data_IF_050463903631
#
_entry.id   IF_050463903631
#
_cell.length_a   1.000
_cell.length_b   1.000
_cell.length_c   1.000
_cell.angle_alpha   90.00
_cell.angle_beta   90.00
_cell.angle_gamma   90.00
#
_symmetry.space_group_name_H-M   'P 1'
#
loop_
_entity.id
_entity.type
_entity.pdbx_description
1 polymer ?
#
# COMPACT_ATOMS: atom_id res chain seq x y z
N UNK A 1 6.71 -35.12 16.47
CA UNK A 1 5.96 -35.31 15.22
C UNK A 1 6.82 -33.95 14.32
N UNK A 2 7.32 -34.51 12.46
CA UNK A 2 8.02 -33.85 11.76
C UNK A 2 7.12 -33.01 10.74
N UNK A 3 7.21 -32.35 10.13
CA UNK A 3 6.15 -31.57 9.25
C UNK A 3 7.50 -31.10 8.33
N UNK A 4 7.23 -31.32 7.12
CA UNK A 4 8.37 -30.94 5.90
C UNK A 4 7.56 -29.58 4.97
N UNK A 5 8.34 -28.15 5.22
CA UNK A 5 7.59 -27.06 4.45
C UNK A 5 7.63 -25.78 4.94
N UNK A 6 7.30 -25.06 4.38
CA UNK A 6 7.60 -23.48 4.66
C UNK A 6 6.37 -22.78 4.35
N UNK A 7 5.51 -22.87 3.95
CA UNK A 7 4.38 -22.12 3.38
C UNK A 7 3.41 -21.98 4.83
N UNK A 8 2.25 -21.60 4.98
CA UNK A 8 1.47 -21.30 5.70
C UNK A 8 0.94 -22.51 6.04
N UNK A 9 0.33 -23.90 5.12
CA UNK A 9 -0.34 -24.86 5.56
C UNK A 9 0.76 -25.69 5.99
N UNK A 10 2.56 -25.37 6.13
CA UNK A 10 2.85 -25.75 7.37
C UNK A 10 3.33 -25.39 8.56
N UNK A 11 2.90 -24.16 8.64
CA UNK A 11 2.79 -23.49 9.88
C UNK A 11 1.36 -24.03 10.67
N UNK A 12 0.91 -23.81 9.97
CA UNK A 12 -0.59 -24.56 10.60
C UNK A 12 -0.87 -25.85 10.57
N UNK A 13 0.02 -26.94 10.23
CA UNK A 13 0.32 -27.83 10.21
C UNK A 13 0.96 -28.54 12.17
N UNK A 14 2.19 -27.51 11.92
CA UNK A 14 2.98 -26.95 13.45
C UNK A 14 1.92 -27.08 14.45
N UNK A 15 1.22 -25.67 14.43
CA UNK A 15 0.62 -25.36 15.35
C UNK A 15 -0.72 -25.99 16.16
N UNK A 16 -1.02 -26.80 15.15
CA UNK A 16 -1.85 -27.91 15.22
C UNK A 16 -1.36 -29.18 16.09
N UNK A 17 -0.64 -29.50 15.18
CA UNK A 17 -0.12 -30.22 16.01
C UNK A 17 0.75 -30.31 17.53
N UNK A 18 0.93 -28.73 17.63
CA UNK A 18 1.43 -28.85 19.20
C UNK A 18 0.21 -28.43 20.15
N UNK A 19 -1.21 -27.88 19.40
CA UNK A 19 -2.41 -27.82 20.18
C UNK A 19 -3.05 -28.95 20.37
N UNK A 20 -2.63 -30.34 19.85
CA UNK A 20 -3.11 -31.40 20.08
C UNK A 20 -2.59 -32.16 20.94
N UNK A 21 -1.46 -31.72 21.37
CA UNK A 21 -0.69 -32.18 22.62
C UNK A 21 0.66 -33.17 22.12
N UNK A 22 1.18 -32.88 20.82
CA UNK A 22 2.47 -33.38 20.44
C UNK A 22 3.81 -32.69 21.43
N UNK A 23 4.47 -33.36 21.84
CA UNK A 23 5.74 -33.03 22.98
C UNK A 23 6.84 -32.40 22.13
N UNK A 24 6.57 -32.51 20.89
CA UNK A 24 8.22 -31.61 20.55
C UNK A 24 7.20 -31.70 18.64
N UNK A 25 7.27 -31.04 18.27
CA UNK A 25 7.20 -30.37 16.77
C UNK A 25 8.04 -29.96 16.10
N UNK A 26 8.71 -30.36 15.11
CA UNK A 26 9.77 -30.01 14.18
C UNK A 26 9.30 -29.47 12.76
N UNK A 27 9.61 -28.40 12.57
CA UNK A 27 9.70 -27.80 10.63
C UNK A 27 10.81 -27.58 9.77
N UNK A 28 11.03 -28.95 9.05
CA UNK A 28 11.93 -28.87 8.57
C UNK A 28 11.78 -28.14 6.94
N UNK A 29 12.84 -26.90 7.06
CA UNK A 29 12.60 -26.33 5.80
C UNK A 29 13.73 -25.95 4.89
N UNK A 30 13.68 -26.53 3.79
CA UNK A 30 15.13 -26.69 3.17
C UNK A 30 15.46 -25.25 2.42
N UNK A 31 15.16 -23.74 2.83
CA UNK A 31 15.59 -22.65 2.81
C UNK A 31 15.67 -21.50 3.90
N UNK A 32 16.00 -20.71 4.25
CA UNK A 32 16.26 -19.79 4.99
C UNK A 32 14.59 -18.80 5.41
N UNK A 33 14.80 -18.45 6.55
CA UNK A 33 13.79 -17.59 7.07
C UNK A 33 13.45 -16.69 6.00
N UNK A 34 14.32 -15.79 5.56
CA UNK A 34 14.32 -14.69 4.78
C UNK A 34 13.63 -15.11 2.98
N UNK A 35 13.62 -16.74 2.51
CA UNK A 35 12.90 -16.78 1.91
C UNK A 35 11.22 -17.83 2.00
N UNK A 36 10.92 -18.25 3.52
CA UNK A 36 10.25 -18.40 3.74
C UNK A 36 9.00 -17.79 3.24
N UNK A 37 7.40 -18.29 2.52
CA UNK A 37 6.72 -17.91 2.01
C UNK A 37 4.98 -17.44 3.18
N UNK A 38 5.29 -18.30 4.63
CA UNK A 38 4.80 -18.25 5.32
C UNK A 38 4.90 -16.41 5.81
N UNK A 39 3.39 -16.51 5.94
CA UNK A 39 3.10 -15.11 7.17
C UNK A 39 4.45 -15.21 8.41
N UNK A 40 4.80 -14.29 8.26
CA UNK A 40 5.90 -13.80 9.21
C UNK A 40 5.71 -13.58 10.86
N UNK A 41 4.56 -13.00 10.81
CA UNK A 41 3.52 -13.01 12.09
C UNK A 41 3.47 -14.08 12.46
N UNK A 42 2.96 -15.34 11.99
CA UNK A 42 2.50 -16.66 12.32
C UNK A 42 3.85 -17.41 12.36
N UNK A 43 4.43 -17.70 11.78
CA UNK A 43 6.14 -17.94 12.07
C UNK A 43 6.75 -17.63 13.02
N UNK A 44 6.37 -16.38 13.82
CA UNK A 44 6.77 -15.82 14.90
C UNK A 44 6.05 -16.54 16.12
N UNK A 45 4.87 -16.46 15.64
CA UNK A 45 3.59 -17.20 16.86
C UNK A 45 4.18 -18.52 17.34
N UNK A 46 4.36 -19.35 16.03
CA UNK A 46 4.28 -20.93 15.90
C UNK A 46 5.76 -20.98 16.68
N UNK A 47 7.09 -20.52 16.96
CA UNK A 47 8.17 -20.50 17.83
C UNK A 47 7.61 -20.38 18.83
N UNK A 48 7.16 -19.21 19.19
CA UNK A 48 6.66 -19.21 20.86
C UNK A 48 5.81 -20.11 21.04
N UNK A 49 4.67 -20.80 20.53
CA UNK A 49 4.35 -22.14 20.60
C UNK A 49 5.03 -23.39 20.94
N UNK A 50 6.68 -23.12 20.86
CA UNK A 50 7.66 -23.63 20.90
C UNK A 50 8.05 -24.58 19.80
N UNK A 51 7.43 -24.73 18.21
CA UNK A 51 7.68 -25.18 17.45
C UNK A 51 9.34 -25.06 17.18
N UNK A 52 10.14 -26.17 16.96
CA UNK A 52 11.35 -26.07 16.47
C UNK A 52 11.82 -25.68 14.79
N UNK A 53 12.22 -24.93 14.33
CA UNK A 53 12.48 -24.69 12.99
C UNK A 53 13.75 -25.11 12.59
N UNK A 54 13.70 -26.02 11.51
CA UNK A 54 14.99 -26.51 11.12
C UNK A 54 15.32 -25.85 9.56
N UNK A 55 15.86 -24.81 9.41
CA UNK A 55 16.15 -23.80 7.94
C UNK A 55 17.46 -24.82 6.95
N UNK A 56 17.19 -24.47 6.06
CA UNK A 56 18.68 -25.30 5.05
C UNK A 56 18.79 -26.70 5.65
N UNK A 57 17.32 -27.35 6.06
CA UNK A 57 17.60 -28.71 5.63
C UNK A 57 16.18 -29.26 5.03
N UNK A 58 16.51 -30.46 4.00
CA UNK A 58 15.63 -31.28 3.54
C UNK A 58 15.64 -32.59 3.60
N UNK A 59 14.57 -33.26 3.64
CA UNK A 59 14.21 -34.87 3.91
C UNK A 59 15.28 -35.15 2.07
N UNK A 60 15.99 -36.39 2.52
CA UNK A 60 16.02 -37.10 0.87
C UNK A 60 15.38 -38.81 0.96
N UNK A 61 15.52 -39.37 2.11
CA UNK A 61 14.53 -40.44 2.39
C UNK A 61 14.28 -40.50 3.70
N UNK A 62 12.76 -41.54 3.78
CA UNK A 62 12.16 -41.89 4.58
C UNK A 62 12.27 -43.46 4.65
N UNK A 63 13.20 -44.26 6.07
CA UNK A 63 13.59 -45.51 6.92
C UNK A 63 12.46 -45.60 7.42
N UNK A 64 12.54 -47.04 7.80
CA UNK A 64 11.37 -47.75 8.21
C UNK A 64 10.64 -48.87 7.56
N UNK A 65 10.38 -49.43 8.67
CA UNK A 65 9.36 -50.84 8.14
C UNK A 65 8.05 -50.59 8.77
N UNK A 66 7.20 -51.69 8.59
CA UNK A 66 5.87 -51.71 9.47
C UNK A 66 6.20 -52.01 10.76
N UNK A 67 5.83 -51.36 11.60
CA UNK A 67 6.17 -51.62 13.21
C UNK A 67 7.41 -51.30 13.81
N UNK A 68 8.31 -50.51 12.89
CA UNK A 68 9.44 -49.71 13.23
C UNK A 68 9.20 -47.96 13.51
N UNK A 69 10.00 -47.54 14.30
CA UNK A 69 9.90 -46.02 14.57
C UNK A 69 10.46 -45.20 13.30
N UNK A 70 9.46 -44.60 12.93
CA UNK A 70 10.15 -43.51 11.40
C UNK A 70 11.19 -43.17 11.81
N UNK A 71 11.85 -43.04 10.50
CA UNK A 71 13.17 -42.56 10.92
C UNK A 71 13.65 -41.38 9.59
N UNK A 72 13.70 -39.82 9.78
CA UNK A 72 14.23 -39.22 8.16
C UNK A 72 15.35 -39.30 8.25
N UNK A 73 15.74 -39.49 7.07
CA UNK A 73 17.23 -39.07 6.39
C UNK A 73 17.36 -37.55 5.88
N UNK A 74 18.35 -36.83 6.55
CA UNK A 74 18.00 -35.36 6.24
C UNK A 74 19.25 -34.87 5.61
N UNK A 75 19.46 -33.94 4.75
CA UNK A 75 20.92 -33.43 4.32
C UNK A 75 20.92 -31.88 4.26
N UNK A 76 21.75 -31.67 4.66
CA UNK A 76 21.99 -29.60 5.11
C UNK A 76 21.88 -29.44 3.63
N UNK A 77 21.55 -27.80 3.17
CA UNK A 77 21.66 -27.46 2.31
C UNK A 77 22.18 -25.56 2.40
N UNK A 78 22.69 -25.35 1.10
CA UNK A 78 23.20 -23.93 0.81
C UNK A 78 22.12 -23.26 -0.22
N UNK A 79 22.47 -22.18 0.04
CA UNK A 79 21.60 -21.37 -0.79
C UNK A 79 22.62 -21.20 -2.13
N UNK A 80 22.05 -21.06 -3.61
CA UNK A 80 22.70 -20.75 -4.51
C UNK A 80 22.17 -19.62 -4.99
N UNK A 81 22.06 -19.22 -6.80
CA UNK A 81 21.50 -18.16 -6.97
C UNK A 81 20.08 -17.97 -6.95
N UNK A 82 19.33 -17.24 -7.21
CA UNK A 82 17.75 -16.98 -7.34
C UNK A 82 17.60 -17.69 -8.24
N UNK A 83 16.11 -17.90 -8.11
CA UNK A 83 15.28 -18.86 -9.22
C UNK A 83 14.38 -17.60 -9.39
N UNK A 84 13.69 -17.89 -10.85
CA UNK A 84 12.96 -16.93 -11.64
C UNK A 84 11.93 -16.35 -10.71
N UNK A 85 11.10 -17.11 -9.61
CA UNK A 85 10.52 -16.19 -8.51
C UNK A 85 11.22 -15.29 -7.65
N UNK A 86 12.76 -15.13 -7.68
CA UNK A 86 13.73 -14.14 -6.57
C UNK A 86 14.12 -15.13 -5.60
N UNK A 87 13.46 -16.67 -5.48
CA UNK A 87 13.90 -17.30 -4.13
C UNK A 87 15.43 -18.09 -4.30
N UNK A 88 16.37 -17.83 -3.17
CA UNK A 88 17.31 -19.00 -4.02
C UNK A 88 17.22 -20.74 -3.66
N UNK A 89 17.97 -20.75 -5.12
CA UNK A 89 17.67 -22.14 -5.16
C UNK A 89 18.49 -23.01 -3.93
N UNK A 90 17.79 -23.88 -3.38
CA UNK A 90 18.71 -24.81 -2.37
C UNK A 90 19.28 -25.84 -3.21
N UNK A 91 20.88 -26.02 -2.83
CA UNK A 91 21.61 -27.13 -3.15
C UNK A 91 22.33 -27.57 -1.71
N UNK A 92 22.02 -29.47 -2.09
CA UNK A 92 22.55 -29.98 -0.83
C UNK A 92 24.00 -29.88 -0.85
N UNK A 93 24.75 -29.64 0.69
CA UNK A 93 25.98 -30.14 0.96
C UNK A 93 26.06 -31.33 0.55
N UNK A 94 27.38 -31.92 0.18
CA UNK A 94 27.42 -33.25 0.14
C UNK A 94 28.00 -33.96 1.52
N UNK A 95 28.01 -34.96 2.25
CA UNK A 95 28.54 -35.58 3.94
C UNK A 95 27.73 -35.22 4.53
N UNK A 96 26.69 -34.89 4.56
CA UNK A 96 26.24 -33.62 5.89
C UNK A 96 24.85 -34.54 5.88
N UNK A 97 24.34 -35.83 5.72
CA UNK A 97 23.15 -36.72 6.08
C UNK A 97 23.42 -36.82 7.00
N UNK A 98 21.74 -36.99 7.92
CA UNK A 98 21.92 -37.16 9.79
C UNK A 98 20.22 -38.05 9.43
N UNK A 99 20.14 -38.38 10.60
CA UNK A 99 18.54 -39.35 10.70
C UNK A 99 18.09 -38.21 12.00
N UNK A 100 17.06 -38.42 11.65
CA UNK A 100 15.98 -37.54 12.53
C UNK A 100 14.80 -38.99 13.08
N UNK A 101 14.56 -39.12 13.62
CA UNK A 101 13.54 -40.02 15.04
C UNK A 101 12.30 -39.35 14.87
N UNK A 102 11.06 -39.80 14.35
CA UNK A 102 9.64 -38.97 14.44
C UNK A 102 8.86 -40.68 14.51
N UNK A 103 7.93 -39.68 15.22
CA UNK A 103 6.42 -40.96 15.75
C UNK A 103 5.63 -40.59 14.64
N UNK A 104 5.59 -39.71 14.04
CA UNK A 104 4.82 -39.24 12.63
C UNK A 104 5.36 -38.19 11.73
N UNK A 105 4.97 -37.89 10.55
CA UNK A 105 5.35 -37.22 9.49
C UNK A 105 4.41 -36.38 9.11
N UNK A 106 4.55 -35.00 8.60
CA UNK A 106 3.28 -33.99 7.94
C UNK A 106 4.11 -33.64 6.87
N UNK A 107 3.56 -33.77 5.54
CA UNK A 107 3.56 -33.56 4.58
C UNK A 107 3.02 -32.14 4.16
N UNK A 108 3.98 -30.90 3.80
CA UNK A 108 3.25 -29.56 3.48
C UNK A 108 4.07 -28.70 2.47
N UNK A 109 4.50 -30.11 1.28
CA UNK A 109 5.07 -29.00 -0.05
C UNK A 109 4.67 -28.56 -1.25
N UNK A 110 3.13 -28.08 -0.91
CA UNK A 110 2.66 -27.77 -1.61
C UNK A 110 1.13 -29.15 -2.48
N UNK A 111 0.17 -28.32 -2.77
CA UNK A 111 -0.42 -29.28 -4.04
C UNK A 111 -0.86 -29.01 -5.59
N UNK A 112 -1.43 -29.84 -5.69
CA UNK A 112 -1.79 -29.67 -7.34
C UNK A 112 -3.07 -29.86 -8.00
N UNK A 113 -3.64 -29.43 -8.78
CA UNK A 113 -4.84 -29.72 -9.09
C UNK A 113 -5.35 -31.35 -9.65
N UNK A 114 -6.12 -32.26 -8.99
CA UNK A 114 -6.65 -33.36 -9.86
C UNK A 114 -7.47 -32.88 -11.04
N UNK A 115 -6.92 -33.13 -12.30
CA UNK A 115 -7.23 -32.81 -13.32
C UNK A 115 -7.74 -34.24 -14.23
N UNK A 116 -7.59 -35.20 -13.86
CA UNK A 116 -8.02 -36.64 -14.16
C UNK A 116 -9.33 -36.69 -14.75
N UNK A 117 -10.23 -36.07 -13.93
CA UNK A 117 -11.96 -36.03 -13.83
C UNK A 117 -12.36 -35.21 -15.16
N UNK A 118 -11.67 -34.48 -15.80
CA UNK A 118 -11.77 -33.31 -16.84
C UNK A 118 -11.85 -33.94 -18.37
N UNK A 119 -12.73 -33.37 -19.11
CA UNK A 119 -12.99 -33.79 -20.37
C UNK A 119 -11.36 -33.61 -21.35
N UNK A 120 -11.26 -34.87 -22.00
CA UNK A 120 -10.25 -34.71 -22.79
C UNK A 120 -9.92 -33.80 -23.68
N UNK A 121 -10.50 -32.96 -24.26
CA UNK A 121 -10.47 -31.53 -25.30
C UNK A 121 -10.25 -30.76 -23.88
N UNK A 122 -10.40 -30.63 -23.41
CA UNK A 122 -9.83 -29.49 -22.07
C UNK A 122 -8.43 -29.14 -21.98
N UNK A 123 -7.97 -27.65 -22.47
CA UNK A 123 -6.67 -27.80 -22.60
C UNK A 123 -6.22 -27.47 -21.16
N UNK A 124 -5.29 -27.67 -20.64
CA UNK A 124 -4.31 -27.78 -19.29
C UNK A 124 -3.52 -27.23 -19.91
N UNK A 125 -2.47 -25.70 -18.67
CA UNK A 125 -1.43 -25.95 -18.54
C UNK A 125 -0.18 -27.05 -18.61
N UNK A 126 1.05 -26.42 -18.72
CA UNK A 126 2.20 -27.49 -18.60
C UNK A 126 1.97 -27.80 -16.91
N UNK A 127 1.75 -26.79 -16.42
CA UNK A 127 1.37 -27.04 -14.74
C UNK A 127 0.26 -27.79 -14.42
N UNK A 128 -0.26 -28.67 -14.69
CA UNK A 128 -1.60 -29.18 -15.19
C UNK A 128 -2.60 -28.25 -14.46
N UNK A 129 -2.62 -26.77 -14.53
CA UNK A 129 -3.77 -26.23 -14.08
C UNK A 129 -4.66 -26.20 -15.09
N UNK A 130 -5.91 -25.62 -15.28
CA UNK A 130 -7.34 -25.31 -16.54
C UNK A 130 -6.39 -24.34 -17.35
N UNK A 131 -5.82 -24.25 -18.49
CA UNK A 131 -5.69 -23.48 -19.60
C UNK A 131 -7.56 -22.11 -19.19
N UNK A 132 -6.78 -21.15 -19.54
CA UNK A 132 -8.24 -19.73 -19.96
C UNK A 132 -7.66 -18.47 -20.35
N UNK A 133 -8.70 -17.95 -20.84
CA UNK A 133 -8.23 -16.54 -21.19
C UNK A 133 -8.30 -15.65 -20.17
N UNK A 134 -7.30 -15.35 -19.85
CA UNK A 134 -6.54 -14.45 -18.80
C UNK A 134 -7.49 -12.57 -18.28
N UNK A 135 -8.58 -12.72 -19.78
CA UNK A 135 -9.50 -11.74 -19.87
C UNK A 135 -10.92 -11.98 -19.43
N UNK A 136 -10.82 -12.89 -19.55
CA UNK A 136 -12.23 -13.32 -19.52
C UNK A 136 -12.53 -14.77 -18.84
N UNK A 137 -11.73 -15.92 -18.44
CA UNK A 137 -11.39 -16.73 -17.32
C UNK A 137 -11.89 -18.09 -18.48
N UNK A 138 -12.83 -17.42 -19.68
CA UNK A 138 -13.04 -18.77 -20.60
C UNK A 138 -11.84 -19.79 -21.01
N UNK A 139 -12.30 -21.08 -20.49
CA UNK A 139 -11.34 -21.74 -21.14
C UNK A 139 -11.97 -22.32 -22.37
N UNK A 140 -10.90 -23.27 -23.34
CA UNK A 140 -10.93 -23.47 -24.77
C UNK A 140 -12.67 -23.98 -25.22
N UNK A 141 -13.34 -24.32 -24.10
CA UNK A 141 -15.10 -24.95 -24.36
C UNK A 141 -15.86 -24.11 -23.95
N UNK A 142 -16.19 -23.40 -25.09
CA UNK A 142 -17.40 -22.21 -25.11
C UNK A 142 -18.73 -22.50 -23.98
N UNK A 143 -18.72 -21.28 -22.76
CA UNK A 143 -19.17 -21.38 -21.72
C UNK A 143 -18.84 -21.77 -20.52
N UNK A 144 -17.72 -22.33 -20.78
CA UNK A 144 -17.24 -23.23 -19.76
C UNK A 144 -15.79 -21.89 -19.26
N UNK A 145 -16.09 -21.54 -17.72
CA UNK A 145 -15.11 -20.77 -17.06
C UNK A 145 -14.53 -21.52 -15.51
N UNK A 146 -13.25 -20.78 -15.67
CA UNK A 146 -12.28 -21.35 -14.62
C UNK A 146 -11.82 -20.54 -13.77
N UNK A 147 -11.87 -20.97 -12.69
CA UNK A 147 -10.81 -19.41 -11.10
C UNK A 147 -10.31 -20.14 -10.32
N UNK A 148 -9.47 -19.55 -9.56
CA UNK A 148 -8.87 -19.98 -8.12
C UNK A 148 -7.76 -20.86 -8.65
N UNK A 149 -7.21 -21.29 -7.33
CA UNK A 149 -6.41 -22.25 -7.69
C UNK A 149 -6.25 -23.38 -8.60
N UNK A 150 -7.45 -23.77 -9.19
CA UNK A 150 -7.13 -24.62 -10.53
C UNK A 150 -6.63 -23.93 -11.86
N UNK A 151 -6.76 -22.23 -11.47
CA UNK A 151 -6.27 -21.83 -12.51
C UNK A 151 -4.49 -21.57 -12.55
N UNK A 152 -4.60 -20.68 -11.34
CA UNK A 152 -3.73 -20.07 -10.99
C UNK A 152 -2.32 -20.98 -10.20
N UNK A 153 -2.56 -22.29 -9.87
CA UNK A 153 -2.27 -22.94 -8.37
C UNK A 153 -1.93 -21.95 -7.43
N UNK A 154 -2.01 -22.70 -6.25
CA UNK A 154 -1.96 -21.95 -5.07
C UNK A 154 -1.51 -20.56 -4.68
N UNK A 155 -2.72 -19.96 -4.42
CA UNK A 155 -2.86 -18.55 -4.63
C UNK A 155 -3.39 -17.99 -3.32
N UNK A 156 -4.18 -16.16 -2.98
CA UNK A 156 -4.26 -16.06 -2.06
C UNK A 156 -5.72 -15.90 -2.07
N UNK A 157 -6.83 -16.22 -1.09
CA UNK A 157 -7.96 -16.26 -1.44
C UNK A 157 -8.87 -15.19 -1.79
N UNK A 158 -8.32 -14.22 -1.69
CA UNK A 158 -8.34 -12.73 -2.29
C UNK A 158 -8.15 -12.59 -3.93
N UNK A 159 -6.86 -13.46 -4.36
CA UNK A 159 -7.10 -13.78 -5.90
C UNK A 159 -7.83 -14.60 -6.39
N UNK A 160 -8.41 -15.59 -5.51
CA UNK A 160 -9.68 -16.35 -6.22
C UNK A 160 -10.73 -15.77 -6.15
N UNK A 161 -11.24 -14.92 -5.12
CA UNK A 161 -12.30 -13.81 -4.88
C UNK A 161 -12.13 -13.00 -6.64
N UNK A 162 -11.33 -12.43 -6.95
CA UNK A 162 -11.24 -11.80 -8.00
C UNK A 162 -11.29 -12.26 -8.61
N UNK A 163 -11.34 -13.77 -9.45
CA UNK A 163 -11.08 -14.14 -9.88
C UNK A 163 -12.84 -14.72 -10.56
N UNK A 164 -13.29 -15.17 -9.35
CA UNK A 164 -14.59 -15.42 -9.26
C UNK A 164 -15.60 -14.61 -9.22
N UNK A 165 -15.55 -13.28 -9.37
CA UNK A 165 -15.79 -11.72 -9.72
C UNK A 165 -15.66 -11.79 -11.07
N UNK A 166 -14.05 -11.90 -11.98
CA UNK A 166 -14.48 -11.57 -13.36
C UNK A 166 -14.70 -13.02 -14.17
N UNK A 167 -14.94 -14.01 -13.87
CA UNK A 167 -15.59 -15.30 -14.15
C UNK A 167 -16.88 -14.86 -14.33
N UNK A 168 -17.66 -13.85 -13.39
CA UNK A 168 -18.89 -14.06 -13.33
C UNK A 168 -19.81 -12.87 -14.06
N UNK A 169 -18.72 -11.71 -14.40
CA UNK A 169 -18.92 -11.06 -15.18
C UNK A 169 -18.84 -11.11 -16.50
N UNK A 170 -18.31 -12.53 -17.11
CA UNK A 170 -17.81 -12.98 -18.55
C UNK A 170 -19.19 -13.83 -18.27
N UNK A 171 -19.10 -14.79 -17.29
CA UNK A 171 -20.56 -15.42 -17.54
C UNK A 171 -21.67 -14.65 -17.71
N UNK A 172 -21.87 -13.64 -17.28
CA UNK A 172 -23.41 -12.92 -17.34
C UNK A 172 -23.31 -12.42 -18.90
N UNK A 173 -21.43 -11.77 -19.81
CA UNK A 173 -22.06 -11.40 -20.96
C UNK A 173 -22.09 -12.60 -21.99
N UNK A 174 -21.63 -13.25 -21.31
CA UNK A 174 -21.82 -14.69 -22.51
C UNK A 174 -23.19 -15.08 -22.21
N UNK A 175 -24.06 -14.65 -21.59
CA UNK A 175 -25.73 -15.33 -21.45
C UNK A 175 -26.52 -13.89 -21.80
N UNK A 176 -25.71 -13.00 -22.29
CA UNK A 176 -26.41 -11.83 -23.35
C UNK A 176 -26.85 -10.93 -22.25
N UNK A 177 -25.90 -10.46 -20.57
CA UNK A 177 -26.42 -9.62 -19.81
C UNK A 177 -25.42 -8.72 -20.23
N UNK A 178 -24.91 -7.50 -19.09
CA UNK A 178 -24.07 -5.96 -19.64
C UNK A 178 -22.29 -6.42 -18.93
N UNK A 179 -22.94 -7.75 -18.25
CA UNK A 179 -21.44 -8.07 -16.49
C UNK A 179 -21.10 -6.94 -15.35
N UNK A 180 -22.69 -6.27 -15.38
CA UNK A 180 -22.84 -5.48 -14.59
C UNK A 180 -22.84 -6.32 -13.21
N UNK A 181 -21.68 -6.87 -12.07
CA UNK A 181 -21.62 -7.44 -10.83
C UNK A 181 -21.77 -6.86 -9.26
N UNK A 182 -21.49 -5.25 -9.91
CA UNK A 182 -21.02 -4.56 -8.94
C UNK A 182 -22.16 -4.43 -7.68
N UNK A 183 -22.29 -4.22 -6.16
CA UNK A 183 -23.38 -3.92 -5.28
C UNK A 183 -22.48 -2.81 -4.95
N UNK A 184 -23.30 -1.62 -4.91
CA UNK A 184 -23.18 -0.67 -4.24
C UNK A 184 -23.96 -1.04 -2.17
N UNK A 185 -22.84 -1.53 -1.59
CA UNK A 185 -23.20 -1.71 -0.21
C UNK A 185 -23.65 -0.87 0.41
N UNK A 186 -22.95 0.20 0.36
CA UNK A 186 -22.64 1.47 1.38
C UNK A 186 -22.40 2.63 0.11
N UNK A 187 -23.03 4.11 0.50
CA UNK A 187 -22.68 5.53 -0.22
C UNK A 187 -21.35 5.58 0.48
N UNK A 188 -20.96 6.19 -0.57
CA UNK A 188 -19.54 6.94 -0.63
C UNK A 188 -19.76 8.31 -0.08
N UNK A 189 -18.63 8.00 0.98
CA UNK A 189 -18.06 9.47 1.62
C UNK A 189 -17.35 10.36 0.95
N UNK A 190 -18.26 11.45 0.56
CA UNK A 190 -17.13 12.80 -0.10
C UNK A 190 -16.32 13.20 1.18
N UNK A 191 -15.25 12.59 1.08
CA UNK A 191 -13.58 13.01 1.68
C UNK A 191 -13.23 14.35 1.93
N UNK A 192 -13.93 15.13 3.10
CA UNK A 192 -13.08 16.84 3.28
C UNK A 192 -11.14 16.40 2.81
N UNK A 193 -11.18 17.50 1.67
CA UNK A 193 -10.09 17.73 1.16
C UNK A 193 -9.05 18.32 1.94
N UNK A 194 -9.71 19.23 2.84
CA UNK A 194 -8.73 19.95 4.50
C UNK A 194 -8.20 18.80 5.29
N UNK A 195 -7.64 18.01 5.10
CA UNK A 195 -7.07 17.03 6.75
C UNK A 195 -6.64 17.97 7.49
N UNK A 196 -5.97 18.84 7.62
CA UNK A 196 -5.47 19.69 8.36
C UNK A 196 -3.89 19.12 8.26
N UNK A 197 -3.25 19.23 9.93
CA UNK A 197 -1.98 18.69 10.29
C UNK A 197 -1.80 17.98 11.20
N UNK A 198 -1.58 16.75 11.37
CA UNK A 198 -1.30 15.54 12.41
C UNK A 198 -0.27 15.64 12.42
N UNK A 199 0.23 16.17 13.85
CA UNK A 199 1.86 16.01 13.98
C UNK A 199 2.27 14.77 14.96
N UNK A 200 3.61 14.12 14.44
CA UNK A 200 3.89 12.58 14.60
C UNK A 200 3.45 12.10 13.89
N UNK A 201 2.22 12.10 13.01
CA UNK A 201 1.80 11.29 12.10
C UNK A 201 2.59 9.69 11.48
N UNK A 202 3.81 10.31 10.64
CA UNK A 202 4.63 9.21 10.24
C UNK A 202 5.56 8.75 11.38
N UNK A 203 5.61 8.75 12.64
CA UNK A 203 6.19 8.56 13.78
C UNK A 203 5.26 7.15 14.41
N UNK A 204 3.85 7.02 14.19
CA UNK A 204 3.06 6.53 14.59
C UNK A 204 3.40 5.20 14.27
N UNK A 205 3.31 3.90 15.09
CA UNK A 205 3.50 2.84 15.26
C UNK A 205 2.29 1.90 14.94
N UNK A 206 2.07 0.74 14.49
CA UNK A 206 0.85 -0.18 14.76
C UNK A 206 0.31 -0.42 15.13
N UNK A 207 -0.83 -0.16 15.43
CA UNK A 207 -1.65 -1.10 17.43
C UNK A 207 -1.41 -2.21 17.02
N UNK A 208 -0.97 -3.09 17.97
CA UNK A 208 -1.03 -4.52 17.78
C UNK A 208 -1.97 -5.41 18.21
N UNK A 209 -2.47 -6.69 17.53
CA UNK A 209 -3.39 -7.12 17.97
C UNK A 209 -3.43 -7.73 19.36
N UNK A 210 -4.44 -7.49 20.59
CA UNK A 210 -3.95 -8.31 21.45
C UNK A 210 -4.51 -10.24 21.26
N UNK A 211 -3.32 -10.98 21.62
CA UNK A 211 -3.79 -12.19 21.34
C UNK A 211 -3.99 -13.04 23.06
N UNK A 212 -4.31 -13.93 22.49
CA UNK A 212 -4.45 -14.35 24.20
C UNK A 212 -2.92 -15.25 24.85
N UNK A 213 -2.88 -15.38 25.92
CA UNK A 213 -1.77 -15.37 26.53
C UNK A 213 -1.33 -17.19 25.92
N UNK A 214 0.66 -17.61 25.99
CA UNK A 214 0.67 -18.38 25.16
C UNK A 214 -0.43 -19.84 26.06
N UNK A 215 -0.03 -19.92 27.45
CA UNK A 215 -0.20 -21.11 28.13
C UNK A 215 -2.08 -21.31 27.17
N UNK A 216 -2.88 -20.30 27.19
CA UNK A 216 -3.92 -20.43 26.28
C UNK A 216 -3.87 -21.14 25.16
N UNK A 217 -3.43 -20.31 24.13
CA UNK A 217 -2.84 -20.76 23.12
C UNK A 217 -2.76 -22.27 22.55
N UNK A 218 -1.83 -22.87 23.46
CA UNK A 218 -1.34 -24.03 23.36
C UNK A 218 -2.16 -25.17 23.58
N UNK A 219 -3.66 -24.90 24.35
CA UNK A 219 -4.32 -26.13 24.78
C UNK A 219 -5.87 -26.47 24.13
N UNK A 220 -6.05 -25.40 23.03
CA UNK A 220 -6.68 -25.97 22.18
C UNK A 220 -6.83 -25.00 20.98
N UNK A 221 -8.44 -24.88 20.23
CA UNK A 221 -8.76 -23.76 18.96
C UNK A 221 -9.25 -22.59 18.95
N UNK A 222 -9.11 -22.40 20.58
CA UNK A 222 -9.96 -20.99 20.51
C UNK A 222 -9.08 -19.77 19.88
N UNK A 223 -10.05 -19.01 19.21
CA UNK A 223 -9.75 -17.74 18.75
C UNK A 223 -8.04 -17.02 19.35
N UNK A 224 -7.33 -16.79 18.85
CA UNK A 224 -6.09 -15.97 19.29
C UNK A 224 -6.21 -15.07 19.26
N UNK A 225 -6.88 -14.40 18.29
CA UNK A 225 -6.60 -12.82 17.84
C UNK A 225 -8.22 -12.29 18.99
N UNK A 226 -7.82 -10.91 19.63
CA UNK A 226 -8.95 -10.67 20.77
C UNK A 226 -9.87 -10.09 19.80
N UNK A 227 -9.22 -9.29 18.66
CA UNK A 227 -9.37 -7.92 18.37
C UNK A 227 -8.93 -6.64 19.25
N UNK A 228 -9.43 -5.78 18.52
CA UNK A 228 -8.97 -4.51 19.18
C UNK A 228 -10.16 -3.96 19.81
N UNK A 229 -9.98 -3.06 20.88
CA UNK A 229 -10.78 -2.77 21.47
C UNK A 229 -11.18 -1.38 20.55
N UNK A 230 -12.15 -0.49 20.87
CA UNK A 230 -12.96 0.42 20.11
C UNK A 230 -12.21 1.67 19.86
N UNK A 231 -11.43 1.53 20.99
CA UNK A 231 -10.44 2.83 21.11
C UNK A 231 -9.35 2.83 20.38
N UNK A 232 -8.60 1.57 20.55
CA UNK A 232 -7.32 0.74 20.01
C UNK A 232 -7.91 0.48 18.12
N UNK A 233 -9.02 0.62 18.18
CA UNK A 233 -9.67 0.46 16.44
C UNK A 233 -9.76 1.86 15.81
N UNK A 234 -10.16 2.57 16.56
CA UNK A 234 -10.41 4.09 16.10
C UNK A 234 -8.83 4.55 15.89
N UNK A 235 -7.90 4.61 16.71
CA UNK A 235 -6.68 5.47 16.94
C UNK A 235 -6.03 4.40 15.44
N UNK A 236 -6.44 3.31 15.43
CA UNK A 236 -5.13 2.33 14.21
C UNK A 236 -5.50 2.53 12.93
N UNK A 237 -7.29 2.99 12.34
CA UNK A 237 -8.08 4.11 11.49
C UNK A 237 -7.61 5.41 11.69
N UNK A 238 -7.30 6.02 12.45
CA UNK A 238 -6.64 7.46 12.26
C UNK A 238 -5.12 7.38 11.84
N UNK A 239 -4.84 6.46 11.84
CA UNK A 239 -3.33 6.16 10.78
C UNK A 239 -3.46 6.09 9.08
N UNK A 240 -4.64 6.12 9.06
CA UNK A 240 -5.53 6.01 7.27
C UNK A 240 -4.85 7.30 6.94
N UNK A 241 -3.37 6.75 5.36
CA UNK A 241 -2.82 7.79 4.48
C UNK A 241 -3.52 8.57 3.67
N UNK A 242 -4.90 8.10 3.31
CA UNK A 242 -5.93 8.58 2.85
C UNK A 242 -5.86 8.98 0.91
N UNK A 243 -5.15 7.80 0.58
CA UNK A 243 -5.26 7.53 -0.60
C UNK A 243 -6.10 7.91 -1.52
N UNK A 244 -7.66 7.59 -0.74
CA UNK A 244 -8.26 7.86 -1.63
C UNK A 244 -8.28 9.41 -1.89
N UNK A 245 -7.77 10.46 -1.69
CA UNK A 245 -7.61 11.66 -2.26
C UNK A 245 -6.38 12.20 -2.91
N UNK A 246 -5.69 11.04 -3.54
CA UNK A 246 -4.55 11.02 -4.31
C UNK A 246 -5.19 11.96 -5.52
N UNK A 247 -6.69 11.37 -6.12
CA UNK A 247 -6.90 11.43 -7.53
C UNK A 247 -8.00 13.55 -7.65
N UNK A 248 -7.58 14.41 -6.15
CA UNK A 248 -8.10 14.80 -5.70
C UNK A 248 -6.84 16.10 -5.47
N UNK A 249 -5.86 15.57 -5.22
CA UNK A 249 -4.82 16.62 -5.67
C UNK A 249 -4.23 17.62 -6.58
N UNK A 250 -4.43 18.42 -6.73
CA UNK A 250 -4.22 19.11 -7.99
C UNK A 250 -2.65 19.54 -8.04
N UNK A 251 -1.77 19.68 -9.29
CA UNK A 251 -0.30 19.55 -9.53
C UNK A 251 -0.16 21.26 -8.60
N UNK A 252 0.72 21.34 -7.75
CA UNK A 252 1.39 22.47 -7.30
C UNK A 252 1.24 23.52 -8.35
N UNK A 253 1.11 24.08 -8.61
CA UNK A 253 1.56 25.27 -9.56
C UNK A 253 3.31 25.53 -8.66
N UNK A 254 4.16 25.24 -9.56
CA UNK A 254 5.17 25.68 -9.35
C UNK A 254 5.99 26.32 -10.68
N UNK A 255 6.60 27.35 -10.22
CA UNK A 255 6.92 28.32 -8.86
C UNK A 255 5.34 28.51 -8.76
N UNK A 256 4.96 28.60 -7.02
CA UNK A 256 3.73 29.16 -7.00
C UNK A 256 3.86 30.49 -7.43
N UNK A 257 2.41 30.70 -8.18
CA UNK A 257 2.66 31.99 -7.95
C UNK A 257 1.95 33.04 -7.31
N UNK A 258 2.50 33.62 -6.76
CA UNK A 258 2.83 34.73 -5.83
C UNK A 258 1.37 35.78 -6.01
N UNK A 259 0.85 35.32 -7.05
CA UNK A 259 0.15 36.23 -7.41
C UNK A 259 -1.45 36.30 -8.00
N UNK A 260 -2.45 36.76 -6.83
CA UNK A 260 -3.50 36.08 -7.25
C UNK A 260 -4.41 37.07 -7.92
N UNK A 261 -5.68 36.45 -8.88
CA UNK A 261 -6.57 37.62 -9.57
C UNK A 261 -6.94 38.73 -8.95
N UNK A 262 -6.59 39.98 -9.39
CA UNK A 262 -7.21 41.01 -9.08
C UNK A 262 -9.08 41.15 -9.21
N UNK A 263 -9.46 41.02 -7.86
CA UNK A 263 -11.14 40.23 -7.54
C UNK A 263 -11.40 40.95 -6.43
N UNK A 264 -12.55 41.38 -6.38
CA UNK A 264 -13.65 41.70 -4.91
C UNK A 264 -13.32 40.62 -3.96
N UNK A 265 -13.17 38.87 -4.14
CA UNK A 265 -13.38 37.86 -3.77
C UNK A 265 -12.21 37.43 -3.29
N UNK A 266 -10.85 37.94 -3.93
CA UNK A 266 -9.66 37.25 -3.56
C UNK A 266 -9.02 38.41 -2.69
N UNK A 267 -9.17 39.83 -2.86
CA UNK A 267 -9.19 40.78 -1.83
C UNK A 267 -9.61 40.88 -0.65
N UNK A 268 -10.89 40.11 0.09
CA UNK A 268 -11.70 40.10 0.90
C UNK A 268 -10.86 39.26 1.81
N UNK A 269 -9.80 38.24 1.29
CA UNK A 269 -9.50 37.48 2.36
C UNK A 269 -7.73 38.10 2.66
N UNK A 270 -7.41 38.96 2.13
CA UNK A 270 -6.18 39.97 2.30
C UNK A 270 -6.11 40.46 3.89
N UNK A 271 -5.20 40.17 4.45
CA UNK A 271 -5.22 41.11 5.88
C UNK A 271 -5.41 42.41 5.94
N UNK A 272 -6.38 43.15 6.88
CA UNK A 272 -6.12 44.73 7.49
C UNK A 272 -4.62 45.16 7.93
N UNK A 273 -3.80 44.88 7.58
CA UNK A 273 -2.49 45.08 7.93
C UNK A 273 -1.61 46.16 7.09
N UNK A 274 -0.61 46.57 7.21
CA UNK A 274 0.56 47.44 7.07
C UNK A 274 1.22 46.89 6.00
N UNK A 275 1.76 47.20 4.86
CA UNK A 275 2.54 46.68 4.58
C UNK A 275 2.66 46.94 2.64
N UNK A 276 3.10 46.32 1.78
CA UNK A 276 3.40 46.80 0.58
C UNK A 276 2.47 45.45 -0.66
N UNK A 277 1.54 45.80 -1.47
CA UNK A 277 1.33 45.05 -2.84
C UNK A 277 1.53 45.67 -3.99
N UNK A 278 1.87 45.17 -4.74
CA UNK A 278 2.03 45.16 -6.17
C UNK A 278 0.72 44.40 -7.07
N UNK A 279 0.39 45.92 -8.33
CA UNK A 279 -0.82 45.14 -8.98
C UNK A 279 0.45 44.94 -11.07
N UNK A 280 -0.37 44.03 -11.25
CA UNK A 280 0.14 43.36 -12.31
C UNK A 280 -1.08 43.51 -13.62
N UNK A 281 -0.71 43.60 -15.05
CA UNK A 281 -1.41 43.60 -16.02
C UNK A 281 -2.03 42.20 -16.34
N UNK A 282 -2.51 41.91 -17.90
CA UNK A 282 -2.63 40.48 -17.90
C UNK A 282 -1.55 39.43 -18.82
N UNK A 283 -0.59 40.33 -18.68
CA UNK A 283 0.66 39.68 -18.94
C UNK A 283 1.71 39.65 -18.16
N UNK A 284 1.49 39.92 -17.15
CA UNK A 284 1.68 39.46 -15.44
C UNK A 284 3.30 40.75 -15.48
N UNK A 285 2.85 41.81 -15.99
CA UNK A 285 3.86 42.91 -15.75
C UNK A 285 4.01 43.67 -14.46
N UNK A 286 4.48 43.67 -13.71
CA UNK A 286 4.26 45.16 -12.51
C UNK A 286 3.68 46.48 -13.00
N UNK A 287 2.63 46.59 -12.97
CA UNK A 287 2.63 48.08 -12.98
C UNK A 287 2.38 49.18 -11.89
N UNK A 288 2.16 48.76 -10.95
CA UNK A 288 2.01 49.43 -9.77
C UNK A 288 2.41 48.79 -8.58
N UNK A 289 3.39 49.74 -7.64
CA UNK A 289 3.74 49.18 -6.57
C UNK A 289 3.56 50.50 -5.31
N UNK A 290 2.61 49.61 -4.22
CA UNK A 290 2.43 51.01 -3.19
C UNK A 290 2.77 50.31 -2.08
N UNK A 291 3.19 51.33 -0.69
CA UNK A 291 2.76 51.02 0.21
C UNK A 291 1.72 51.32 1.16
N UNK A 292 1.17 50.21 2.23
CA UNK A 292 -0.38 51.29 3.10
C UNK A 292 0.01 50.75 4.43
N UNK A 293 -0.57 51.72 5.15
CA UNK A 293 -1.37 51.13 6.61
C UNK A 293 -2.27 50.10 6.75
N UNK A 294 -2.65 49.84 5.35
CA UNK A 294 -3.83 48.67 5.29
C UNK A 294 -4.46 48.42 3.94
N UNK A 295 -3.57 46.92 3.61
CA UNK A 295 -3.52 46.44 2.78
C UNK A 295 -4.70 46.00 1.91
N UNK A 296 -5.92 45.73 2.75
CA UNK A 296 -6.94 45.83 2.23
C UNK A 296 -8.00 46.55 1.82
N UNK A 297 -8.18 47.58 2.25
CA UNK A 297 -8.69 48.58 2.01
C UNK A 297 -8.05 49.40 1.03
N UNK A 298 -7.03 49.46 1.24
CA UNK A 298 -6.23 49.74 -0.27
C UNK A 298 -6.49 49.15 -1.47
N UNK A 299 -6.12 47.44 -1.57
CA UNK A 299 -6.54 47.15 -2.67
C UNK A 299 -8.09 47.18 -3.36
N UNK A 300 -8.86 47.50 -2.20
CA UNK A 300 -10.21 47.60 -2.46
C UNK A 300 -10.99 48.83 -3.26
N UNK A 301 -9.71 49.91 -2.97
CA UNK A 301 -9.68 51.63 -3.85
C UNK A 301 -9.13 51.43 -5.17
N UNK A 302 -8.25 50.42 -4.65
CA UNK A 302 -7.71 50.21 -6.57
C UNK A 302 -8.51 49.74 -7.60
N UNK A 303 -9.14 48.36 -7.20
CA UNK A 303 -10.26 47.53 -7.77
C UNK A 303 -10.96 48.54 -8.28
N UNK A 304 -11.37 49.84 -7.88
CA UNK A 304 -12.43 50.46 -8.59
C UNK A 304 -11.10 51.51 -9.35
N UNK A 305 -10.24 51.69 -9.58
CA UNK A 305 -9.75 52.90 -9.97
C UNK A 305 -8.53 52.56 -10.70
N UNK A 306 -7.63 51.25 -11.22
CA UNK A 306 -7.12 50.80 -11.68
C UNK A 306 -7.25 49.30 -12.71
N UNK A 307 -8.17 49.22 -13.70
CA UNK A 307 -8.98 48.76 -14.78
C UNK A 307 -7.71 47.95 -15.46
N UNK A 308 -6.75 48.15 -15.34
CA UNK A 308 -5.74 47.70 -16.32
C UNK A 308 -4.99 46.12 -15.23
N UNK A 309 -5.04 46.49 -14.20
CA UNK A 309 -4.83 45.71 -13.40
C UNK A 309 -5.42 43.98 -13.15
N UNK A 310 -5.02 43.15 -13.46
CA UNK A 310 -5.49 41.74 -13.81
C UNK A 310 -5.13 40.64 -12.57
N UNK A 311 -4.05 41.05 -11.87
CA UNK A 311 -3.17 40.29 -10.30
C UNK A 311 -2.52 41.20 -9.85
N UNK A 312 -3.02 40.35 -8.63
CA UNK A 312 -1.68 41.26 -7.28
C UNK A 312 -1.07 40.74 -6.55
N UNK A 313 0.13 40.83 -6.08
CA UNK A 313 0.25 40.30 -4.80
C UNK A 313 0.88 41.16 -3.81
N UNK A 314 0.52 40.74 -2.48
CA UNK A 314 1.09 41.29 -1.33
C UNK A 314 2.21 40.91 0.09
N UNK A 315 2.86 41.57 0.83
CA UNK A 315 3.68 41.29 1.49
C UNK A 315 3.30 42.49 2.76
N UNK A 316 3.46 41.55 4.25
CA UNK A 316 3.14 42.47 5.36
C UNK A 316 3.83 43.09 5.84
N UNK A 317 4.16 44.34 5.99
CA UNK A 317 5.26 45.31 6.33
C UNK A 317 4.88 45.83 7.30
N UNK A 318 5.60 45.93 8.67
CA UNK A 318 4.93 47.68 9.38
C UNK A 318 6.06 48.64 8.89
N UNK A 319 7.44 48.40 8.03
CA UNK A 319 8.31 49.60 7.54
C UNK A 319 7.69 49.67 5.73
N UNK A 320 6.25 49.71 5.42
CA UNK A 320 6.27 49.57 4.48
C UNK A 320 6.26 50.77 3.40
N UNK A 321 6.31 52.01 4.02
CA UNK A 321 7.13 52.91 2.95
C UNK A 321 8.87 52.70 2.60
N UNK A 322 9.60 52.20 3.61
CA UNK A 322 10.73 51.62 3.29
C UNK A 322 10.83 50.37 2.59
N UNK A 323 10.05 49.88 2.62
CA UNK A 323 9.42 48.05 1.46
C UNK A 323 9.35 48.75 0.33
N UNK A 324 8.59 49.71 0.31
CA UNK A 324 8.02 50.09 -1.03
C UNK A 324 9.18 50.87 -1.63
N UNK A 325 9.75 51.91 -1.20
CA UNK A 325 11.19 52.33 -2.00
C UNK A 325 12.39 51.32 -2.67
N UNK A 326 12.10 50.01 -1.70
CA UNK A 326 13.34 49.02 -2.44
C UNK A 326 13.18 48.24 -3.44
N UNK A 327 11.40 47.68 -3.31
CA UNK A 327 10.70 47.12 -4.48
C UNK A 327 10.98 48.06 -5.78
N UNK A 328 10.45 49.67 -5.62
CA UNK A 328 10.69 50.20 -6.52
C UNK A 328 11.67 50.90 -7.03
N UNK A 329 13.26 50.52 -6.70
CA UNK A 329 14.60 50.76 -6.72
C UNK A 329 14.82 49.11 -7.50
N UNK A 330 14.42 48.39 -7.01
CA UNK A 330 14.48 46.97 -7.62
C UNK A 330 14.44 46.80 -8.69
N UNK A 331 12.73 47.17 -9.41
CA UNK A 331 12.04 46.96 -10.17
C UNK A 331 12.72 48.11 -11.41
N UNK A 332 13.28 49.55 -10.72
CA UNK A 332 14.07 50.56 -11.46
C UNK A 332 15.42 49.49 -12.04
N UNK A 333 15.97 48.83 -11.78
CA UNK A 333 17.39 48.64 -11.52
C UNK A 333 16.94 47.08 -12.51
N UNK A 334 16.00 46.59 -12.74
CA UNK A 334 15.81 45.33 -13.25
C UNK A 334 15.10 45.47 -15.05
N UNK A 335 14.05 46.71 -14.95
CA UNK A 335 13.57 47.05 -16.17
C UNK A 335 13.76 48.68 -16.55
N UNK A 336 14.72 49.47 -15.63
CA UNK A 336 15.40 50.84 -16.63
C UNK A 336 14.26 52.04 -16.86
N UNK A 337 13.43 51.78 -15.62
CA UNK A 337 11.79 52.62 -15.90
C UNK A 337 10.92 52.30 -14.26
N UNK A 338 10.35 53.41 -14.42
CA UNK A 338 9.60 53.00 -13.26
C UNK A 338 7.95 52.37 -13.56
N UNK A 339 7.42 51.61 -12.66
CA UNK A 339 5.85 51.21 -12.86
C UNK A 339 5.41 51.94 -13.59
N UNK A 340 4.75 52.00 -14.42
CA UNK A 340 3.52 52.95 -15.55
C UNK A 340 2.73 53.68 -14.14
N UNK A 341 2.09 53.57 -13.45
CA UNK A 341 1.39 53.73 -12.76
C UNK A 341 2.04 54.34 -11.18
N UNK A 342 3.79 54.14 -11.36
CA UNK A 342 3.99 54.97 -9.81
C UNK A 342 4.70 56.10 -10.84
N UNK A 343 4.46 56.86 -12.39
CA UNK A 343 5.31 57.85 -13.16
C UNK A 343 4.59 58.82 -12.67
N UNK A 344 3.32 58.75 -12.37
CA UNK A 344 2.57 60.17 -11.62
C UNK A 344 3.46 60.87 -10.75
N UNK A 345 3.68 60.18 -10.15
CA UNK A 345 4.56 60.66 -8.76
C UNK A 345 5.88 61.99 -8.73
N UNK A 346 6.21 62.10 -10.10
CA UNK A 346 7.14 62.96 -10.32
C UNK A 346 6.80 64.27 -9.88
N UNK A 347 5.93 64.98 -9.77
CA UNK A 347 5.87 66.17 -10.17
C UNK A 347 5.96 66.73 -8.26
N UNK A 348 6.46 66.06 -7.08
CA UNK A 348 6.03 65.87 -6.06
C UNK A 348 7.82 65.74 -5.21
N UNK A 349 9.00 65.77 -6.30
CA UNK A 349 10.15 66.07 -5.41
C UNK A 349 11.22 66.81 -6.50
#
# INVERSE_FOLDING_TARGET
IGVIGGGDVAIDATRTATRLGAEEVHLLYRRSGEEMPADPEQVEQAVEEGVKIHFLMAPQKILGEDGEALRLECIRIRLGEPDASGRRRPLPIEDSEHEMSLDQMLVAIGQSPDTTFLPDDLTLTEKGTIAVNPDTLETNLSGVFAGGDAVTGAASIVDAIAEGRKAAISIDRYLGGDGEIDERLVEAEEADPWLGQMEGFAAKSRVQMPCLPLEQRVQGFSVVELGLEKEKAVEEAKRCLRCDLRLQISPVTLPPEKWQEFNSQNISLVPETSGVYRLLDETKTIIYIAGTPNLRQDLEKQLQNVKKAHYFGYQEDPMYTKRESELIQRFLQEHGRMPELNDELLDLF
#
